data_IF_773564445791
#
_entry.id   IF_773564445791
#
_cell.length_a   1.000
_cell.length_b   1.000
_cell.length_c   1.000
_cell.angle_alpha   90.00
_cell.angle_beta   90.00
_cell.angle_gamma   90.00
#
_symmetry.space_group_name_H-M   'P 1'
#
loop_
_entity.id
_entity.type
_entity.pdbx_description
1 polymer ?
#
# COMPACT_ATOMS: atom_id res chain seq x y z
N UNK A 1 21.99 13.20 18.12
CA UNK A 1 20.50 13.90 17.75
C UNK A 1 19.79 12.96 16.31
N UNK A 2 19.23 12.38 16.30
CA UNK A 2 18.55 11.42 14.84
C UNK A 2 18.00 12.41 14.13
N UNK A 3 17.92 12.36 12.44
CA UNK A 3 17.55 13.36 11.83
C UNK A 3 15.80 13.14 11.82
N UNK A 4 15.54 11.82 12.44
CA UNK A 4 14.03 11.86 13.20
C UNK A 4 13.47 12.55 14.25
N UNK A 5 14.40 13.11 15.14
CA UNK A 5 14.13 13.84 16.41
C UNK A 5 14.00 15.30 15.50
N UNK A 6 14.76 15.58 15.01
CA UNK A 6 14.71 17.09 14.33
C UNK A 6 13.35 17.34 13.63
N UNK A 7 12.85 16.12 12.46
CA UNK A 7 11.62 16.58 12.41
C UNK A 7 10.60 16.49 13.09
N UNK A 8 10.43 15.83 14.29
CA UNK A 8 9.07 15.86 14.98
C UNK A 8 9.39 16.86 16.47
N UNK A 9 10.25 17.31 16.39
CA UNK A 9 10.27 18.99 17.07
C UNK A 9 9.81 19.48 16.30
N UNK A 10 10.01 19.86 14.97
CA UNK A 10 9.95 20.87 13.88
C UNK A 10 7.99 20.74 13.99
N UNK A 11 7.25 19.17 13.58
CA UNK A 11 6.33 19.36 13.69
C UNK A 11 5.45 19.64 14.93
N UNK A 12 6.13 19.17 16.29
CA UNK A 12 5.64 19.54 17.03
C UNK A 12 5.23 21.03 17.38
N UNK A 13 6.87 21.59 16.98
CA UNK A 13 6.68 23.12 17.15
C UNK A 13 5.49 24.16 16.46
N UNK A 14 5.38 23.82 14.83
CA UNK A 14 4.38 24.17 13.66
C UNK A 14 3.06 23.75 14.19
N UNK A 15 2.48 22.49 14.61
CA UNK A 15 1.60 22.17 15.42
C UNK A 15 1.02 23.09 16.54
N UNK A 16 1.85 23.16 17.38
CA UNK A 16 1.44 23.95 18.91
C UNK A 16 1.69 25.32 18.04
N UNK A 17 2.09 26.27 17.28
CA UNK A 17 1.88 27.57 17.03
C UNK A 17 0.71 27.76 16.10
N UNK A 18 0.01 26.37 14.91
CA UNK A 18 -1.32 26.54 14.59
C UNK A 18 -2.39 26.31 15.33
N UNK A 19 -2.31 25.45 17.01
CA UNK A 19 -3.07 25.01 17.93
C UNK A 19 -3.47 26.43 18.34
N UNK A 20 -2.37 27.46 18.79
CA UNK A 20 -2.77 28.80 18.98
C UNK A 20 -3.33 29.89 17.92
N UNK A 21 -3.04 29.76 16.83
CA UNK A 21 -3.74 30.63 16.16
C UNK A 21 -5.05 30.32 16.07
N UNK A 22 -5.45 28.73 15.77
CA UNK A 22 -7.06 28.69 15.43
C UNK A 22 -7.58 28.60 16.38
N UNK A 23 -6.90 29.16 17.91
CA UNK A 23 -7.75 29.37 19.18
C UNK A 23 -8.41 30.15 19.19
N UNK A 24 -8.91 31.29 18.29
CA UNK A 24 -9.36 32.49 18.07
C UNK A 24 -10.42 32.38 17.46
N UNK A 25 -10.59 30.93 16.31
CA UNK A 25 -11.80 30.22 15.38
C UNK A 25 -12.63 29.51 15.77
N UNK A 26 -12.29 28.80 16.45
CA UNK A 26 -13.17 27.37 17.28
C UNK A 26 -13.49 27.29 18.44
N UNK A 27 -14.17 28.05 19.19
CA UNK A 27 -14.20 28.00 20.42
C UNK A 27 -15.16 26.59 20.61
N UNK A 28 -15.71 26.10 19.78
CA UNK A 28 -17.04 24.98 20.21
C UNK A 28 -15.97 23.33 20.03
N UNK A 29 -15.18 23.03 19.88
CA UNK A 29 -14.76 21.87 19.70
C UNK A 29 -13.53 21.77 20.81
N UNK A 30 -13.58 20.88 21.55
CA UNK A 30 -12.80 20.09 22.53
C UNK A 30 -11.10 20.09 21.92
N UNK A 31 -10.42 20.14 22.96
CA UNK A 31 -8.99 20.33 22.77
C UNK A 31 -8.29 18.99 22.41
N UNK A 32 -9.02 17.99 22.46
CA UNK A 32 -8.27 16.87 22.05
C UNK A 32 -8.56 16.68 20.35
N UNK A 33 -9.82 16.77 20.03
CA UNK A 33 -9.97 16.82 18.76
C UNK A 33 -9.58 18.26 17.75
N UNK A 34 -9.10 19.34 18.28
CA UNK A 34 -8.28 20.22 17.81
C UNK A 34 -7.23 19.76 17.57
N UNK A 35 -6.48 19.26 18.35
CA UNK A 35 -5.23 18.61 18.39
C UNK A 35 -5.35 17.42 16.85
N UNK A 36 -6.19 16.90 17.19
CA UNK A 36 -6.41 15.24 16.03
C UNK A 36 -6.43 15.94 14.56
N UNK A 37 -7.51 17.08 14.76
CA UNK A 37 -7.79 17.67 13.50
C UNK A 37 -6.72 18.68 12.74
N UNK A 38 -5.99 18.68 13.26
CA UNK A 38 -4.36 19.61 13.12
C UNK A 38 -3.79 18.89 12.66
N UNK A 39 -3.45 17.81 13.03
CA UNK A 39 -2.68 16.39 12.68
C UNK A 39 -3.12 15.75 11.73
N UNK A 40 -4.36 15.17 11.62
CA UNK A 40 -4.47 14.76 10.24
C UNK A 40 -4.60 15.75 9.06
N UNK A 41 -4.71 16.91 9.66
CA UNK A 41 -4.67 18.35 8.52
C UNK A 41 -2.97 18.10 7.91
N UNK A 42 -2.18 18.12 8.72
CA UNK A 42 -0.81 18.38 8.45
C UNK A 42 -0.53 17.03 8.10
N UNK A 43 -0.90 15.75 8.14
CA UNK A 43 -0.41 14.28 7.80
C UNK A 43 -1.56 14.86 6.28
N UNK A 44 -2.28 14.87 5.95
CA UNK A 44 -3.16 15.03 4.29
C UNK A 44 -2.41 16.20 4.09
N UNK A 45 -2.01 17.00 4.22
CA UNK A 45 -1.17 18.43 2.92
C UNK A 45 -0.12 17.27 3.20
N UNK A 46 0.96 17.11 4.21
CA UNK A 46 2.35 16.32 3.75
C UNK A 46 1.77 15.32 2.62
N UNK A 47 0.89 14.04 2.64
CA UNK A 47 0.81 12.97 1.26
C UNK A 47 0.24 13.68 0.56
N UNK A 48 -0.37 14.75 0.33
CA UNK A 48 -1.14 15.27 -1.02
C UNK A 48 0.53 16.35 -1.60
N UNK A 49 1.30 16.71 -0.97
CA UNK A 49 2.84 17.04 -1.65
C UNK A 49 3.46 15.96 -1.83
N UNK A 50 3.90 15.31 -1.41
CA UNK A 50 4.12 13.91 -2.27
C UNK A 50 3.74 13.36 -3.44
N UNK A 51 2.52 13.54 -3.21
CA UNK A 51 1.86 12.89 -4.63
C UNK A 51 1.92 13.58 -5.85
N UNK A 52 1.66 14.97 -5.43
CA UNK A 52 2.05 15.65 -6.58
C UNK A 52 3.36 15.76 -7.39
N UNK A 53 4.69 15.97 -6.27
CA UNK A 53 6.05 16.01 -6.27
C UNK A 53 6.41 14.39 -7.34
N UNK A 54 6.05 13.34 -6.97
CA UNK A 54 5.86 12.19 -7.73
C UNK A 54 5.17 12.11 -9.60
N UNK A 55 3.40 12.73 -9.20
CA UNK A 55 2.97 12.77 -10.29
C UNK A 55 4.02 14.06 -11.49
N UNK A 56 4.77 15.17 -10.59
CA UNK A 56 5.15 15.68 -11.80
C UNK A 56 7.08 15.31 -11.89
N UNK A 57 7.20 14.02 -11.54
CA UNK A 57 8.20 13.58 -11.76
C UNK A 57 7.84 12.57 -13.19
N UNK A 58 6.71 11.23 -12.55
CA UNK A 58 6.05 10.20 -13.46
C UNK A 58 5.61 10.76 -15.05
N UNK A 59 4.81 11.70 -14.88
CA UNK A 59 4.22 12.13 -16.52
C UNK A 59 5.38 12.65 -17.41
N UNK A 60 6.51 13.52 -17.36
CA UNK A 60 7.21 13.37 -18.01
C UNK A 60 8.05 12.46 -19.01
N UNK A 61 8.48 11.58 -17.54
CA UNK A 61 9.75 10.49 -17.91
C UNK A 61 8.31 9.06 -19.22
N UNK A 62 7.11 9.13 -18.40
CA UNK A 62 5.93 8.24 -18.86
C UNK A 62 6.27 8.48 -20.26
N UNK A 63 6.00 10.05 -20.48
CA UNK A 63 5.41 10.45 -22.37
C UNK A 63 7.15 10.16 -22.77
N UNK A 64 7.97 10.65 -22.29
CA UNK A 64 9.18 9.80 -22.75
C UNK A 64 9.58 8.95 -23.43
N UNK A 65 9.18 7.95 -22.79
CA UNK A 65 9.97 6.76 -22.49
C UNK A 65 8.44 5.96 -23.82
N UNK A 66 7.28 6.18 -23.64
CA UNK A 66 6.36 6.07 -24.68
C UNK A 66 6.72 6.29 -26.28
N UNK A 67 8.00 7.83 -26.19
CA UNK A 67 7.58 8.13 -27.28
C UNK A 67 9.40 7.30 -27.68
N UNK A 68 10.28 6.80 -27.09
CA UNK A 68 11.68 6.53 -27.25
C UNK A 68 12.04 5.52 -25.72
N UNK A 69 11.77 4.26 -26.09
CA UNK A 69 12.59 3.58 -25.78
C UNK A 69 14.17 3.64 -25.03
N UNK A 70 14.46 3.66 -23.94
CA UNK A 70 16.05 4.08 -23.62
C UNK A 70 15.72 3.37 -22.24
N UNK A 71 17.04 3.26 -22.01
CA UNK A 71 17.52 2.08 -20.61
C UNK A 71 17.85 3.20 -19.03
N UNK A 72 18.15 4.17 -19.65
CA UNK A 72 18.40 5.37 -18.69
C UNK A 72 16.64 5.73 -18.00
N UNK A 73 15.51 5.65 -18.83
CA UNK A 73 14.04 5.93 -18.43
C UNK A 73 13.70 5.25 -18.09
N UNK A 74 13.73 4.14 -18.46
CA UNK A 74 13.67 2.52 -18.20
C UNK A 74 13.93 2.49 -15.96
N UNK A 75 14.76 2.33 -16.08
CA UNK A 75 15.51 2.15 -14.89
C UNK A 75 14.86 3.78 -13.90
N UNK A 76 14.82 5.20 -14.51
CA UNK A 76 14.28 6.11 -13.55
C UNK A 76 12.44 5.49 -13.76
N UNK A 77 12.07 4.90 -14.25
CA UNK A 77 10.26 4.79 -14.11
C UNK A 77 10.79 3.70 -13.39
N UNK A 78 11.45 2.54 -12.82
CA UNK A 78 11.67 1.89 -11.91
C UNK A 78 11.89 2.00 -10.63
N UNK A 79 12.56 3.16 -10.24
CA UNK A 79 12.85 4.09 -9.29
C UNK A 79 11.52 4.84 -8.82
N UNK A 80 10.92 5.08 -9.53
CA UNK A 80 9.62 6.31 -9.41
C UNK A 80 8.25 5.28 -9.16
N UNK A 81 8.25 4.12 -9.63
CA UNK A 81 7.30 3.07 -8.88
C UNK A 81 7.74 2.19 -7.96
N UNK A 82 9.17 2.49 -7.38
CA UNK A 82 9.32 1.48 -5.98
C UNK A 82 8.98 3.17 -4.85
N UNK A 83 8.97 4.18 -5.53
CA UNK A 83 8.57 5.15 -4.73
C UNK A 83 7.44 5.32 -4.58
N UNK A 84 6.74 5.30 -5.74
CA UNK A 84 4.88 5.28 -5.41
C UNK A 84 4.34 3.93 -4.82
N UNK A 85 5.12 2.87 -4.97
CA UNK A 85 4.63 1.65 -4.28
C UNK A 85 5.20 2.12 -2.32
N UNK A 86 6.24 2.58 -2.34
CA UNK A 86 6.10 3.02 -0.69
C UNK A 86 5.22 3.66 -0.50
N UNK A 87 4.77 5.25 -0.99
CA UNK A 87 4.16 6.15 -0.61
C UNK A 87 2.65 5.50 -0.46
N UNK A 88 2.17 5.08 -1.41
CA UNK A 88 0.79 4.04 -1.61
C UNK A 88 0.64 2.94 -0.03
N UNK A 89 1.86 2.15 0.04
CA UNK A 89 1.31 1.30 1.34
C UNK A 89 1.56 2.59 2.47
N UNK A 90 1.97 3.65 2.77
CA UNK A 90 2.17 4.66 3.75
C UNK A 90 0.57 5.10 3.68
N UNK A 91 -0.40 5.60 2.34
CA UNK A 91 -1.34 6.40 2.53
C UNK A 91 -2.57 5.27 3.07
N UNK A 92 -1.93 4.12 2.29
CA UNK A 92 -3.33 2.98 3.01
C UNK A 92 -2.91 2.34 4.34
N UNK A 93 -1.95 2.62 4.90
CA UNK A 93 -2.06 2.05 6.38
C UNK A 93 -2.32 3.18 6.94
N UNK A 94 -2.54 4.54 6.40
CA UNK A 94 -2.99 5.88 7.16
C UNK A 94 -4.68 5.21 7.63
N UNK A 95 -5.02 5.53 6.03
CA UNK A 95 -6.47 5.11 5.69
C UNK A 95 -7.13 3.40 6.63
N UNK A 96 -6.44 2.42 6.53
CA UNK A 96 -6.88 1.40 7.40
C UNK A 96 -6.68 1.61 9.13
N UNK A 97 -5.76 2.63 9.08
CA UNK A 97 -5.98 2.76 10.79
C UNK A 97 -7.09 4.07 11.19
N UNK A 98 -7.03 4.93 10.56
CA UNK A 98 -8.45 5.53 10.66
C UNK A 98 -9.82 4.81 10.32
N UNK A 99 -9.71 4.38 9.24
CA UNK A 99 -11.21 2.80 8.86
C UNK A 99 -11.16 2.54 10.56
N UNK A 100 -10.45 1.47 11.11
CA UNK A 100 -10.10 0.53 12.25
C UNK A 100 -10.88 1.60 13.32
N UNK A 101 -10.07 3.20 13.54
CA UNK A 101 -10.68 3.89 14.68
C UNK A 101 -12.13 4.47 14.59
N UNK A 102 -12.71 4.01 13.56
CA UNK A 102 -14.30 4.40 13.45
C UNK A 102 -15.44 3.40 13.27
N UNK A 103 -14.93 2.26 12.97
CA UNK A 103 -15.33 0.76 13.52
C UNK A 103 -15.62 0.68 14.71
N UNK A 104 -14.83 1.29 15.71
CA UNK A 104 -15.12 0.88 17.07
C UNK A 104 -15.62 1.96 17.58
N UNK A 105 -17.00 1.89 18.35
CA UNK A 105 -17.51 3.36 19.26
C UNK A 105 -17.03 3.36 20.18
N UNK A 106 -15.78 2.35 20.73
CA UNK A 106 -15.58 1.96 22.30
C UNK A 106 -14.52 3.34 22.34
N UNK A 107 -13.33 2.97 21.41
CA UNK A 107 -12.10 3.83 20.82
C UNK A 107 -12.43 4.58 20.85
N UNK A 108 -13.79 5.08 20.06
CA UNK A 108 -14.15 6.31 19.75
C UNK A 108 -14.18 7.15 21.39
N UNK A 109 -14.88 6.52 21.77
CA UNK A 109 -15.78 7.25 23.20
C UNK A 109 -14.30 7.12 24.30
N UNK A 110 -13.19 6.25 23.93
CA UNK A 110 -12.15 6.69 25.10
C UNK A 110 -11.47 8.03 24.60
N UNK A 111 -11.56 8.72 23.67
CA UNK A 111 -11.06 9.97 22.52
C UNK A 111 -11.38 10.66 23.26
N UNK A 112 -12.95 10.93 24.38
CA UNK A 112 -13.22 11.79 25.23
C UNK A 112 -12.34 12.48 25.79
N UNK A 113 -11.37 13.09 26.20
CA UNK A 113 -10.69 12.91 27.38
C UNK A 113 -10.45 14.40 28.20
N UNK A 114 -11.69 15.36 27.76
CA UNK A 114 -12.10 16.82 28.31
C UNK A 114 -12.99 15.84 29.40
N UNK A 115 -14.33 15.26 28.66
CA UNK A 115 -15.04 14.88 29.58
C UNK A 115 -14.54 13.80 30.36
N UNK A 116 -13.86 12.90 30.21
CA UNK A 116 -12.68 11.87 31.29
C UNK A 116 -12.18 12.57 32.55
N UNK A 117 -11.85 13.83 31.48
CA UNK A 117 -10.90 14.50 33.05
C UNK A 117 -11.84 15.20 34.11
N UNK A 118 -12.99 15.36 33.62
CA UNK A 118 -13.80 16.18 34.25
C UNK A 118 -15.35 15.22 35.36
N UNK A 119 -15.35 13.79 34.67
CA UNK A 119 -15.54 12.70 35.53
C UNK A 119 -14.60 12.57 36.93
N UNK A 120 -13.43 12.27 36.37
CA UNK A 120 -12.20 11.99 37.07
C UNK A 120 -12.04 13.25 38.83
N UNK A 121 -11.99 14.39 37.89
CA UNK A 121 -11.70 15.31 39.05
C UNK A 121 -13.16 15.63 39.79
N UNK A 122 -14.69 15.10 39.71
CA UNK A 122 -15.70 15.30 40.40
C UNK A 122 -15.79 14.47 41.69
N UNK A 123 -14.94 13.27 41.27
CA UNK A 123 -15.04 11.83 41.91
C UNK A 123 -14.21 12.38 43.51
N UNK A 124 -13.54 13.62 43.90
CA UNK A 124 -13.24 13.94 45.22
C UNK A 124 -14.46 14.11 45.97
N UNK A 125 -14.31 13.10 46.96
CA UNK A 125 -15.12 13.45 48.30
C UNK A 125 -14.97 14.70 49.05
N UNK A 126 -15.68 15.73 48.75
CA UNK A 126 -16.00 17.04 49.37
C UNK A 126 -15.99 15.82 51.35
N UNK A 127 -15.16 16.41 52.04
CA UNK A 127 -14.77 15.79 53.46
C UNK A 127 -16.36 16.80 53.85
N UNK A 128 -17.20 15.81 54.34
CA UNK A 128 -18.36 16.42 55.44
C UNK A 128 -17.85 16.82 56.89
N UNK A 129 -17.42 18.05 57.27
CA UNK A 129 -17.12 17.88 58.70
C UNK A 129 -17.96 17.69 59.79
N UNK A 130 -17.38 16.69 60.59
CA UNK A 130 -18.04 16.37 62.06
C UNK A 130 -18.40 17.39 62.79
N UNK A 131 -19.78 18.23 62.86
CA UNK A 131 -20.11 19.11 63.77
C UNK A 131 -21.26 18.92 64.97
N UNK A 132 -21.66 18.41 66.00
CA UNK A 132 -21.79 18.26 67.07
C UNK A 132 -22.90 19.27 67.10
N UNK A 133 -24.03 19.22 67.13
CA UNK A 133 -24.87 19.43 68.60
C UNK A 133 -26.26 19.25 68.95
N UNK A 134 -26.92 18.79 69.96
CA UNK A 134 -27.94 18.08 70.42
C UNK A 134 -29.35 19.47 70.29
N UNK A 135 -30.85 18.66 70.46
CA UNK A 135 -31.34 18.59 71.32
C UNK A 135 -32.96 18.14 70.70
N UNK A 136 -33.55 17.17 71.64
CA UNK A 136 -35.20 17.31 71.32
C UNK A 136 -35.77 16.65 71.09
N UNK A 137 -36.28 15.48 71.78
CA UNK A 137 -37.88 15.17 72.18
C UNK A 137 -38.52 13.39 71.55
N UNK A 138 -37.68 12.66 72.82
CA UNK A 138 -39.72 11.62 73.10
C UNK A 138 -40.09 10.50 71.86
N UNK A 139 -39.28 9.07 72.08
CA UNK A 139 -40.84 8.48 73.08
C UNK A 139 -39.62 7.04 72.89
N UNK A 140 -39.73 6.47 73.78
CA UNK A 140 -40.13 4.55 74.29
C UNK A 140 -39.60 3.21 73.67
N UNK A 141 -38.42 2.96 73.86
CA UNK A 141 -38.84 1.96 74.90
C UNK A 141 -39.12 0.46 74.49
N UNK A 142 -38.38 -0.25 73.87
CA UNK A 142 -37.92 -1.66 74.62
C UNK A 142 -38.83 -3.10 73.84
N UNK A 143 -38.29 -3.99 73.87
CA UNK A 143 -37.75 -4.93 74.41
C UNK A 143 -36.56 -6.23 74.03
N UNK A 144 -35.29 -6.15 74.36
CA UNK A 144 -34.55 -7.59 73.94
C UNK A 144 -34.60 -8.85 74.94
N UNK A 145 -34.16 -9.89 73.61
CA UNK A 145 -33.12 -10.95 74.23
C UNK A 145 -34.21 -12.12 74.62
N UNK A 146 -33.66 -13.64 74.66
CA UNK A 146 -32.55 -14.29 75.66
C UNK A 146 -31.27 -14.54 75.10
N UNK A 147 -29.81 -14.43 75.65
CA UNK A 147 -29.21 -15.36 76.39
C UNK A 147 -28.64 -16.12 76.06
N UNK A 148 -27.23 -16.23 75.91
CA UNK A 148 -26.21 -17.71 75.90
C UNK A 148 -25.69 -18.13 77.40
N UNK A 149 -25.74 -19.14 77.22
CA UNK A 149 -24.16 -19.94 78.03
C UNK A 149 -23.38 -20.91 77.52
N UNK A 150 -22.09 -20.44 77.85
CA UNK A 150 -21.07 -21.47 77.88
C UNK A 150 -20.81 -22.76 77.75
N UNK A 151 -19.85 -22.92 77.66
CA UNK A 151 -18.04 -23.85 77.92
C UNK A 151 -18.16 -25.42 76.91
N UNK A 152 -17.24 -25.26 76.23
CA UNK A 152 -16.05 -26.66 76.37
C UNK A 152 -16.36 -27.80 75.43
N UNK A 153 -15.19 -27.91 75.06
CA UNK A 153 -14.68 -29.08 74.92
C UNK A 153 -14.80 -30.44 73.23
N UNK A 154 -14.06 -30.68 72.22
CA UNK A 154 -13.39 -32.17 71.99
C UNK A 154 -14.33 -32.47 70.87
N UNK A 155 -13.59 -33.21 69.88
CA UNK A 155 -13.78 -33.91 69.10
C UNK A 155 -14.60 -33.82 67.63
N UNK A 156 -13.43 -34.03 66.60
CA UNK A 156 -14.53 -34.56 65.24
C UNK A 156 -14.70 -35.73 65.65
N UNK A 157 -15.37 -36.67 64.13
CA UNK A 157 -15.35 -36.31 63.22
C UNK A 157 -16.85 -36.53 62.37
N UNK A 158 -17.08 -35.80 61.52
CA UNK A 158 -17.89 -36.58 59.91
C UNK A 158 -19.08 -36.43 59.47
N UNK A 159 -19.26 -35.84 57.98
CA UNK A 159 -19.91 -35.52 57.13
C UNK A 159 -21.62 -35.83 57.60
N UNK A 160 -22.46 -35.04 57.21
CA UNK A 160 -22.57 -34.65 55.50
C UNK A 160 -23.60 -33.62 54.79
N UNK A 161 -23.49 -33.07 53.98
CA UNK A 161 -24.65 -32.64 53.13
C UNK A 161 -25.07 -30.89 52.74
N UNK A 162 -24.72 -30.37 51.85
CA UNK A 162 -25.59 -30.04 51.51
C UNK A 162 -26.40 -28.32 51.59
N UNK A 163 -25.89 -26.84 51.46
CA UNK A 163 -26.49 -26.28 50.63
C UNK A 163 -26.08 -25.00 50.51
N UNK A 164 -26.01 -24.30 49.29
CA UNK A 164 -25.62 -23.03 48.47
C UNK A 164 -24.60 -22.35 48.69
N UNK A 165 -23.63 -22.54 47.58
CA UNK A 165 -22.52 -21.60 47.08
C UNK A 165 -23.21 -20.69 45.64
N UNK A 166 -23.31 -19.95 45.97
CA UNK A 166 -22.84 -18.75 45.02
C UNK A 166 -23.10 -18.87 43.51
N UNK A 167 -24.16 -18.43 43.39
CA UNK A 167 -23.85 -17.99 41.81
C UNK A 167 -24.34 -16.58 41.81
N UNK A 168 -23.76 -15.13 41.81
CA UNK A 168 -24.03 -14.00 41.43
C UNK A 168 -22.55 -13.50 40.80
N UNK A 169 -22.37 -13.92 39.58
CA UNK A 169 -21.86 -12.88 39.08
C UNK A 169 -22.92 -12.23 37.48
N UNK A 170 -23.65 -11.55 38.28
CA UNK A 170 -24.46 -10.35 37.62
C UNK A 170 -22.81 -9.70 36.89
N UNK A 171 -22.54 -9.60 35.70
CA UNK A 171 -21.95 -8.86 35.08
C UNK A 171 -22.53 -8.09 34.73
N UNK A 172 -22.81 -6.43 35.58
CA UNK A 172 -23.64 -5.23 35.32
C UNK A 172 -23.40 -4.56 34.40
N UNK A 173 -24.02 -4.77 33.37
CA UNK A 173 -24.04 -4.16 32.01
C UNK A 173 -24.05 -2.77 32.21
N UNK A 174 -23.34 -2.41 32.16
CA UNK A 174 -22.95 -0.95 32.59
C UNK A 174 -23.87 0.14 31.49
N UNK A 175 -24.95 0.64 32.39
CA UNK A 175 -25.83 1.58 31.39
C UNK A 175 -25.59 2.23 30.72
N UNK A 176 -26.00 2.02 29.32
CA UNK A 176 -26.18 2.61 28.12
C UNK A 176 -26.28 4.15 28.44
N UNK A 177 -25.71 5.43 28.91
CA UNK A 177 -26.05 6.66 29.04
C UNK A 177 -26.12 7.09 27.83
N UNK A 178 -27.69 7.62 27.40
CA UNK A 178 -28.21 7.54 26.45
C UNK A 178 -27.94 9.12 25.91
N UNK A 179 -26.40 9.34 26.46
CA UNK A 179 -25.60 10.74 25.98
C UNK A 179 -24.45 10.64 25.30
N UNK A 180 -23.89 9.55 24.92
CA UNK A 180 -22.84 8.84 24.22
C UNK A 180 -23.34 9.03 22.83
N UNK A 181 -24.15 8.79 22.33
CA UNK A 181 -24.57 9.05 20.59
C UNK A 181 -24.18 10.05 20.11
N UNK A 182 -24.50 11.26 20.78
CA UNK A 182 -24.80 12.83 19.91
C UNK A 182 -23.13 13.06 20.31
N UNK A 183 -22.53 12.71 21.20
CA UNK A 183 -20.69 13.52 21.39
C UNK A 183 -20.25 12.14 20.40
N UNK A 184 -20.37 11.24 20.00
CA UNK A 184 -19.36 10.15 19.37
C UNK A 184 -19.65 10.67 17.91
N UNK A 185 -20.96 11.29 17.42
CA UNK A 185 -21.29 11.29 15.76
C UNK A 185 -20.27 13.08 15.69
N UNK A 186 -19.48 13.40 16.65
CA UNK A 186 -18.81 15.20 16.28
C UNK A 186 -17.54 14.53 15.83
N UNK A 187 -16.86 13.36 16.24
CA UNK A 187 -15.97 12.89 16.28
C UNK A 187 -15.85 11.69 14.69
N UNK A 188 -17.05 11.19 14.91
CA UNK A 188 -17.02 10.47 13.31
C UNK A 188 -17.64 11.30 11.83
N UNK A 189 -17.77 12.59 12.27
CA UNK A 189 -17.92 13.52 11.33
C UNK A 189 -16.52 14.16 10.64
N UNK A 190 -15.92 14.43 11.74
CA UNK A 190 -14.34 14.70 11.41
C UNK A 190 -13.41 13.92 11.22
N UNK A 191 -13.41 12.76 11.22
CA UNK A 191 -12.86 11.50 11.08
C UNK A 191 -13.06 10.98 8.96
N UNK A 192 -14.37 10.60 9.05
CA UNK A 192 -14.68 10.60 7.67
C UNK A 192 -14.64 11.66 7.06
N UNK A 193 -14.18 13.50 7.40
CA UNK A 193 -14.18 14.34 6.41
C UNK A 193 -12.71 13.49 5.93
N UNK A 194 -11.45 13.56 6.49
CA UNK A 194 -10.17 13.30 6.42
C UNK A 194 -10.10 11.90 6.27
N UNK A 195 -11.06 10.61 6.09
CA UNK A 195 -11.31 9.88 5.39
C UNK A 195 -11.77 9.71 3.94
N UNK A 196 -11.95 10.56 3.60
CA UNK A 196 -12.56 11.10 1.87
C UNK A 196 -11.46 11.22 1.50
N UNK A 197 -10.66 12.32 2.01
CA UNK A 197 -9.47 12.96 1.48
C UNK A 197 -8.26 12.07 1.43
N UNK A 198 -8.08 11.41 2.70
CA UNK A 198 -7.13 10.17 2.26
C UNK A 198 -7.64 9.06 1.16
N UNK A 199 -8.55 8.58 0.95
CA UNK A 199 -9.31 7.50 0.56
C UNK A 199 -8.62 8.17 -1.23
N UNK A 200 -9.38 9.60 -1.31
CA UNK A 200 -8.96 10.03 -2.68
C UNK A 200 -7.84 10.52 -3.13
N UNK A 201 -6.37 10.50 -2.12
CA UNK A 201 -5.22 10.70 -2.13
C UNK A 201 -4.76 9.29 -2.73
N UNK A 202 -5.56 8.17 -1.85
CA UNK A 202 -4.95 6.64 -2.53
C UNK A 202 -5.20 6.47 -3.82
N UNK A 203 -6.58 6.71 -4.44
CA UNK A 203 -7.50 6.86 -5.70
C UNK A 203 -6.06 7.69 -6.51
N UNK A 204 -5.77 8.97 -6.64
CA UNK A 204 -5.14 9.24 -7.34
C UNK A 204 -3.86 8.16 -7.20
N UNK A 205 -2.99 7.48 -6.33
CA UNK A 205 -2.03 7.31 -6.56
C UNK A 205 -1.89 5.81 -6.98
N UNK A 206 -3.46 4.73 -7.24
CA UNK A 206 -3.79 4.01 -7.74
C UNK A 206 -3.92 4.27 -9.27
N UNK A 207 -4.36 5.22 -9.43
CA UNK A 207 -4.52 5.84 -11.03
C UNK A 207 -2.89 5.86 -11.74
N UNK A 208 -2.16 6.43 -10.70
CA UNK A 208 -0.84 6.89 -11.53
C UNK A 208 -0.21 5.35 -11.84
N UNK A 209 -0.33 4.20 -10.55
CA UNK A 209 -0.18 3.18 -10.84
C UNK A 209 -0.60 2.47 -11.92
N UNK A 210 -1.64 2.25 -12.41
CA UNK A 210 -2.32 1.98 -13.36
C UNK A 210 -1.85 2.52 -14.68
N UNK A 211 -1.29 3.88 -15.05
CA UNK A 211 -0.89 4.59 -15.73
C UNK A 211 0.40 3.98 -16.49
N UNK A 212 1.60 3.80 -15.03
CA UNK A 212 2.42 3.43 -15.38
C UNK A 212 2.60 1.78 -15.98
N UNK A 213 2.10 0.88 -15.10
CA UNK A 213 1.42 -0.57 -15.88
C UNK A 213 0.73 -0.73 -17.27
N UNK A 214 0.02 0.46 -17.16
CA UNK A 214 -0.25 0.09 -19.23
C UNK A 214 0.66 1.29 -19.62
N UNK A 215 1.64 2.03 -19.25
CA UNK A 215 3.26 2.25 -20.29
C UNK A 215 3.79 1.05 -20.24
N UNK A 216 4.42 0.16 -19.37
CA UNK A 216 5.33 -1.24 -18.81
C UNK A 216 4.83 -1.75 -20.33
N UNK A 217 3.30 -1.96 -20.57
CA UNK A 217 2.89 -2.99 -21.51
C UNK A 217 3.03 -2.75 -23.05
N UNK A 218 3.25 -1.20 -23.21
CA UNK A 218 2.63 -0.40 -24.32
C UNK A 218 4.94 -0.83 -24.59
N UNK A 219 5.37 -0.84 -23.90
CA UNK A 219 7.10 -1.06 -23.79
C UNK A 219 7.17 -2.12 -23.95
N UNK A 220 6.51 -3.11 -23.94
CA UNK A 220 6.71 -4.67 -23.98
C UNK A 220 6.22 -5.18 -25.19
N UNK A 221 5.26 -4.36 -25.71
CA UNK A 221 4.67 -4.75 -27.43
C UNK A 221 5.68 -3.91 -28.48
N UNK A 222 6.10 -2.54 -27.79
CA UNK A 222 7.09 -1.93 -29.31
C UNK A 222 8.21 -3.09 -28.76
N UNK A 223 8.95 -3.66 -27.55
CA UNK A 223 10.01 -4.41 -27.91
C UNK A 223 9.82 -5.82 -28.29
N UNK A 224 8.51 -6.49 -28.07
CA UNK A 224 8.04 -7.40 -29.03
C UNK A 224 8.22 -7.08 -30.70
N UNK A 225 7.77 -6.14 -30.92
CA UNK A 225 8.33 -5.45 -32.69
C UNK A 225 9.83 -5.78 -33.13
N UNK A 226 10.32 -4.85 -32.17
CA UNK A 226 11.38 -4.85 -32.08
C UNK A 226 12.65 -5.94 -32.42
N UNK A 227 12.37 -7.13 -31.79
CA UNK A 227 12.56 -8.33 -31.34
C UNK A 227 12.28 -9.01 -32.37
N UNK A 228 10.99 -8.92 -33.06
CA UNK A 228 10.57 -9.57 -33.90
C UNK A 228 11.46 -9.14 -35.52
N UNK A 229 11.63 -7.43 -35.88
CA UNK A 229 12.39 -7.23 -36.73
C UNK A 229 13.92 -8.12 -36.68
N UNK A 230 14.29 -8.45 -35.64
CA UNK A 230 15.56 -9.00 -35.17
C UNK A 230 15.64 -10.03 -35.68
N UNK A 231 14.86 -11.13 -35.39
CA UNK A 231 14.60 -12.43 -35.82
C UNK A 231 14.61 -12.35 -37.41
N UNK A 232 13.41 -11.60 -37.82
CA UNK A 232 13.69 -11.82 -39.28
C UNK A 232 14.69 -11.69 -40.23
N UNK A 233 15.64 -10.85 -39.57
CA UNK A 233 16.80 -10.37 -40.06
C UNK A 233 17.89 -11.16 -40.26
N UNK A 234 18.22 -12.01 -39.10
CA UNK A 234 18.19 -12.95 -38.61
C UNK A 234 18.29 -14.42 -39.55
N UNK A 235 17.15 -14.31 -39.80
CA UNK A 235 16.37 -15.35 -40.82
C UNK A 235 16.92 -15.37 -42.14
N UNK A 236 16.87 -14.16 -42.57
CA UNK A 236 17.41 -13.33 -43.83
C UNK A 236 19.16 -13.77 -44.38
N UNK A 237 20.23 -13.26 -43.17
CA UNK A 237 21.43 -13.67 -42.80
C UNK A 237 21.74 -15.24 -42.78
N UNK A 238 20.88 -15.77 -41.88
CA UNK A 238 21.04 -17.26 -42.11
C UNK A 238 20.70 -18.13 -43.67
N UNK A 239 19.65 -17.47 -44.45
CA UNK A 239 19.63 -18.23 -45.46
C UNK A 239 20.66 -17.43 -46.21
N UNK A 240 21.34 -16.35 -46.35
CA UNK A 240 21.83 -16.16 -47.57
C UNK A 240 23.23 -16.93 -47.06
N UNK A 241 23.81 -17.17 -45.95
CA UNK A 241 24.78 -17.96 -45.68
C UNK A 241 24.70 -19.44 -45.84
N UNK A 242 23.57 -19.79 -46.13
CA UNK A 242 23.07 -20.90 -46.31
C UNK A 242 23.40 -21.49 -47.99
N UNK A 243 23.02 -20.46 -48.49
CA UNK A 243 23.48 -20.29 -50.03
C UNK A 243 24.72 -19.71 -50.41
N UNK A 244 25.50 -19.01 -49.62
CA UNK A 244 26.38 -18.89 -49.80
C UNK A 244 27.54 -20.15 -49.80
N UNK A 245 27.75 -21.15 -48.59
CA UNK A 245 27.92 -22.36 -48.10
C UNK A 245 27.51 -23.24 -49.35
N UNK A 246 26.97 -23.19 -50.11
CA UNK A 246 26.37 -24.06 -50.86
C UNK A 246 27.19 -23.36 -52.26
N UNK A 247 27.12 -22.07 -52.30
CA UNK A 247 28.36 -21.74 -53.84
C UNK A 247 29.88 -21.97 -53.36
N UNK A 248 30.65 -21.98 -52.12
CA UNK A 248 31.58 -22.07 -51.68
C UNK A 248 31.74 -23.63 -51.50
N UNK A 249 31.13 -24.45 -51.24
CA UNK A 249 31.32 -26.30 -51.53
C UNK A 249 31.38 -26.51 -52.73
N UNK A 250 30.66 -25.96 -53.75
CA UNK A 250 31.03 -26.11 -55.05
C UNK A 250 32.40 -25.81 -56.19
N UNK A 251 32.44 -24.46 -55.47
CA UNK A 251 33.34 -23.71 -55.87
C UNK A 251 34.89 -24.44 -54.89
N UNK A 252 35.07 -25.03 -53.55
CA UNK A 252 35.85 -25.76 -53.73
C UNK A 252 35.98 -26.89 -54.13
N UNK A 253 35.28 -27.76 -54.29
CA UNK A 253 35.33 -29.36 -55.09
C UNK A 253 35.51 -28.83 -56.45
N UNK A 254 35.67 -27.38 -57.25
CA UNK A 254 35.68 -27.45 -58.71
C UNK A 254 37.59 -26.66 -58.43
N UNK A 255 37.90 -26.11 -57.06
CA UNK A 255 38.93 -25.55 -57.26
C UNK A 255 39.82 -26.21 -56.45
N UNK A 256 39.65 -27.33 -56.44
CA UNK A 256 40.69 -28.73 -56.27
C UNK A 256 41.38 -28.95 -57.33
N UNK A 257 42.51 -29.35 -57.09
CA UNK A 257 43.86 -30.03 -58.19
C UNK A 257 43.38 -31.30 -58.76
N UNK A 258 41.71 -31.44 -59.14
CA UNK A 258 41.49 -33.05 -59.39
C UNK A 258 41.59 -32.67 -61.38
N UNK A 259 42.61 -34.13 -61.84
CA UNK A 259 42.50 -33.99 -63.57
C UNK A 259 41.32 -34.63 -63.73
N UNK A 260 40.39 -33.99 -63.93
CA UNK A 260 39.03 -34.41 -64.30
C UNK A 260 38.78 -33.73 -66.01
N UNK A 261 38.19 -34.59 -66.95
CA UNK A 261 38.23 -34.76 -68.22
C UNK A 261 37.44 -33.59 -68.70
N UNK A 262 36.34 -33.20 -67.29
CA UNK A 262 35.05 -31.97 -68.22
C UNK A 262 36.17 -30.68 -68.07
N UNK A 263 37.65 -30.40 -67.67
CA UNK A 263 38.33 -29.10 -67.70
C UNK A 263 39.29 -29.07 -68.79
N UNK A 264 38.86 -29.78 -69.68
CA UNK A 264 39.93 -29.85 -71.06
C UNK A 264 39.51 -29.02 -71.83
N UNK A 265 38.15 -28.16 -71.59
CA UNK A 265 37.92 -27.16 -72.33
C UNK A 265 38.21 -25.76 -71.61
N UNK A 266 39.15 -24.95 -72.12
CA UNK A 266 39.37 -23.73 -71.07
C UNK A 266 38.33 -23.16 -70.12
N UNK A 267 37.31 -22.93 -70.80
CA UNK A 267 35.74 -22.17 -70.57
C UNK A 267 34.81 -22.97 -69.66
N UNK A 268 35.36 -24.45 -69.20
CA UNK A 268 34.44 -24.93 -68.51
C UNK A 268 34.00 -24.93 -67.20
N UNK A 269 35.49 -24.20 -66.54
CA UNK A 269 35.31 -24.18 -65.34
C UNK A 269 34.14 -22.53 -64.86
N UNK A 270 34.23 -21.80 -66.04
CA UNK A 270 33.66 -20.28 -65.91
C UNK A 270 32.50 -20.60 -66.18
N UNK A 271 31.83 -21.88 -66.97
CA UNK A 271 30.44 -22.17 -66.97
C UNK A 271 29.77 -22.69 -66.06
N UNK A 272 30.60 -23.69 -65.27
CA UNK A 272 30.35 -23.98 -63.90
C UNK A 272 30.10 -22.99 -63.08
N UNK A 273 31.07 -22.06 -62.79
CA UNK A 273 30.73 -20.68 -61.58
C UNK A 273 29.80 -20.21 -61.89
N UNK A 274 29.33 -19.59 -63.20
CA UNK A 274 28.39 -18.32 -63.53
C UNK A 274 26.78 -19.53 -63.71
N UNK A 275 27.09 -20.99 -63.86
CA UNK A 275 25.50 -21.73 -63.42
C UNK A 275 25.20 -22.16 -61.79
N UNK A 276 26.21 -22.45 -61.09
CA UNK A 276 25.97 -22.40 -59.94
C UNK A 276 25.78 -20.80 -59.04
N UNK A 277 26.03 -20.06 -59.48
CA UNK A 277 26.11 -18.51 -59.07
C UNK A 277 24.64 -17.97 -59.12
N UNK A 278 24.15 -18.06 -60.73
CA UNK A 278 22.63 -18.14 -61.28
C UNK A 278 21.98 -19.46 -60.31
N UNK A 279 22.12 -20.58 -60.00
CA UNK A 279 21.46 -21.54 -59.09
C UNK A 279 21.54 -20.75 -57.69
N UNK A 280 22.56 -20.57 -57.22
CA UNK A 280 22.18 -19.97 -56.02
C UNK A 280 21.60 -18.44 -55.55
N UNK A 281 21.32 -17.45 -56.58
CA UNK A 281 20.65 -16.66 -56.97
C UNK A 281 19.10 -16.81 -56.81
N UNK A 282 19.37 -18.02 -57.80
CA UNK A 282 17.70 -18.61 -57.91
C UNK A 282 17.04 -19.17 -56.52
N UNK A 283 18.09 -20.09 -55.82
CA UNK A 283 17.66 -20.60 -54.72
C UNK A 283 16.96 -19.27 -53.25
N UNK A 284 18.26 -18.90 -53.15
CA UNK A 284 18.15 -17.20 -52.67
C UNK A 284 16.80 -16.21 -52.66
N UNK A 285 16.13 -15.95 -54.04
CA UNK A 285 15.16 -15.41 -54.41
C UNK A 285 14.13 -16.41 -54.09
N UNK A 286 13.71 -17.51 -54.41
CA UNK A 286 12.89 -18.75 -54.03
C UNK A 286 12.30 -18.72 -52.67
N UNK A 287 13.81 -19.03 -51.37
CA UNK A 287 13.50 -18.01 -50.27
C UNK A 287 12.81 -17.14 -49.96
N UNK A 288 13.12 -15.65 -50.38
CA UNK A 288 12.36 -14.49 -50.30
C UNK A 288 11.29 -14.51 -50.74
N UNK A 289 10.45 -15.29 -51.87
CA UNK A 289 9.10 -15.34 -52.36
C UNK A 289 8.57 -16.73 -50.98
N UNK A 290 9.15 -17.27 -50.64
CA UNK A 290 8.84 -18.07 -49.70
C UNK A 290 8.37 -17.27 -48.46
N UNK A 291 9.23 -16.67 -48.16
CA UNK A 291 8.73 -15.38 -46.66
C UNK A 291 8.39 -14.43 -46.89
N UNK A 292 7.80 -14.12 -47.93
CA UNK A 292 6.56 -12.91 -48.21
C UNK A 292 5.33 -14.11 -48.49
N UNK A 293 5.33 -15.24 -49.24
CA UNK A 293 3.92 -15.45 -49.01
C UNK A 293 3.31 -15.71 -47.84
N UNK A 294 4.27 -16.44 -47.23
CA UNK A 294 4.03 -16.73 -45.43
C UNK A 294 3.96 -16.03 -44.64
N UNK A 295 3.54 -14.70 -44.55
CA UNK A 295 3.57 -13.39 -44.08
C UNK A 295 4.26 -13.24 -42.64
N UNK A 296 5.71 -13.88 -42.89
CA UNK A 296 6.44 -13.69 -42.08
C UNK A 296 7.15 -12.22 -41.58
N UNK A 297 6.55 -11.34 -42.88
CA UNK A 297 6.55 -9.92 -42.74
C UNK A 297 5.75 -9.41 -42.26
N UNK A 298 5.36 -8.83 -41.45
CA UNK A 298 3.98 -7.55 -41.29
C UNK A 298 5.07 -6.57 -42.65
N UNK A 299 4.28 -6.19 -43.07
CA UNK A 299 4.42 -4.78 -43.38
C UNK A 299 4.39 -3.49 -42.74
#
# INVERSE_FOLDING_TARGET
MNSLDINVVQYNSELCKRLQAKKDQSDDLPFEFRALELALELTCMSLDVKVKELEMEIYPVLDELASSINTLNLERVRRLKGHLLTLTQRVQKVRDELEHLMDDDGDMAEMYLTEKKLRSEGNTPHEINPLTNFSGGTRQVSKSAPVSPIASTSGAPRLQRAFSSIVTASKQGSLSSSHGGDNIEQLEMLLEAYFVVIDHTLSKLLSLKEYIDDTEDLINIKLGNVQNHLIQFELLLTAATFVATLFAAVAGVFGMNFAASIFDYPSAFSWVLIITGAGCGLLYFSFLLYFKYKKIFPL
#
